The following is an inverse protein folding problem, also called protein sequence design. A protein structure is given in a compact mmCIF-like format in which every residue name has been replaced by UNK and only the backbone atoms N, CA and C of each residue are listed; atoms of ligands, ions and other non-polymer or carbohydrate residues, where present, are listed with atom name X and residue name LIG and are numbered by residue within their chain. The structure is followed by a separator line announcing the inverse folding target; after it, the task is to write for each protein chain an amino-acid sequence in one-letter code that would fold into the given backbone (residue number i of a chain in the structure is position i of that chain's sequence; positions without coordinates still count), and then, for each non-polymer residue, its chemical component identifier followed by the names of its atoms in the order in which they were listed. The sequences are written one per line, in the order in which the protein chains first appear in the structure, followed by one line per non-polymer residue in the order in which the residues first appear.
data_IF_176206313673
#
_entry.id   IF_176206313673
#
_cell.length_a   1.000
_cell.length_b   1.000
_cell.length_c   1.000
_cell.angle_alpha   90.00
_cell.angle_beta   90.00
_cell.angle_gamma   90.00
#
_symmetry.space_group_name_H-M   'P 1'
#
loop_
_entity.id
_entity.type
_entity.pdbx_description
1 polymer ?
#
# COMPACT_ATOMS: atom_id res chain seq x y z
N UNK A 1 17.54 15.75 3.18
CA UNK A 1 17.61 16.07 1.07
C UNK A 1 16.26 16.21 0.90
N UNK A 2 15.28 16.80 -0.06
CA UNK A 2 14.08 16.62 -0.31
C UNK A 2 13.78 15.17 -1.23
N UNK A 3 13.11 14.45 -1.00
CA UNK A 3 12.96 13.30 -1.85
C UNK A 3 10.72 13.57 -2.86
N UNK A 4 11.47 13.12 -4.00
CA UNK A 4 10.63 12.78 -5.01
C UNK A 4 10.33 11.58 -6.05
N UNK A 5 8.86 11.37 -5.64
CA UNK A 5 8.84 10.24 -6.86
C UNK A 5 8.46 10.48 -8.30
N UNK A 6 9.76 9.48 -9.02
CA UNK A 6 9.90 9.35 -10.01
C UNK A 6 9.25 8.26 -10.96
N UNK A 7 8.17 8.06 -11.22
CA UNK A 7 7.87 7.00 -12.14
C UNK A 7 8.52 6.74 -13.33
N UNK A 8 9.56 7.00 -13.45
CA UNK A 8 10.23 6.99 -14.88
C UNK A 8 11.68 5.99 -14.85
N UNK A 9 12.09 5.50 -15.88
CA UNK A 9 13.08 4.78 -15.37
C UNK A 9 14.51 5.69 -15.12
N UNK A 10 15.22 5.26 -14.14
CA UNK A 10 16.00 6.25 -13.85
C UNK A 10 17.64 5.46 -14.05
N UNK A 11 18.37 6.19 -14.70
CA UNK A 11 20.13 5.71 -15.01
C UNK A 11 20.57 7.16 -14.66
N UNK A 12 22.06 6.58 -13.87
CA UNK A 12 23.33 6.97 -13.36
C UNK A 12 23.88 8.33 -14.67
N UNK A 13 23.61 9.37 -14.40
CA UNK A 13 24.41 10.11 -15.43
C UNK A 13 23.46 10.42 -16.50
N UNK A 14 22.14 10.15 -16.42
CA UNK A 14 21.24 11.04 -17.53
C UNK A 14 20.79 12.47 -16.93
N UNK A 15 20.30 13.04 -17.80
CA UNK A 15 19.82 14.34 -17.39
C UNK A 15 18.14 13.72 -17.62
N UNK A 16 17.05 13.87 -17.18
CA UNK A 16 16.11 14.14 -17.03
C UNK A 16 14.95 15.24 -16.56
N UNK A 17 14.03 15.02 -17.64
CA UNK A 17 13.17 16.08 -16.96
C UNK A 17 11.86 15.38 -16.39
N UNK A 18 11.54 16.19 -14.69
CA UNK A 18 10.90 15.46 -13.85
C UNK A 18 9.22 15.85 -14.39
N UNK A 19 9.26 14.72 -13.90
CA UNK A 19 7.09 14.83 -13.71
C UNK A 19 6.94 15.87 -13.63
N UNK A 20 5.48 16.30 -14.17
CA UNK A 20 4.95 17.73 -13.46
C UNK A 20 4.66 17.63 -12.33
N UNK A 21 4.54 16.67 -11.39
CA UNK A 21 4.18 16.72 -9.85
C UNK A 21 5.48 16.61 -9.15
N UNK A 22 6.22 16.29 -9.32
CA UNK A 22 7.88 16.27 -8.60
C UNK A 22 8.43 17.46 -9.39
N UNK A 23 8.55 18.25 -10.69
CA UNK A 23 8.91 19.06 -11.09
C UNK A 23 7.94 20.49 -9.77
N UNK A 24 6.63 20.70 -9.96
CA UNK A 24 5.69 21.38 -8.88
C UNK A 24 6.32 21.48 -7.58
N UNK A 25 6.48 20.11 -7.62
CA UNK A 25 7.19 19.91 -5.40
C UNK A 25 8.37 20.73 -5.37
N UNK A 26 9.52 20.64 -6.46
CA UNK A 26 10.46 20.99 -6.52
C UNK A 26 10.71 23.02 -6.50
N UNK A 27 9.78 23.22 -7.00
CA UNK A 27 9.33 24.63 -7.76
C UNK A 27 8.64 24.76 -6.13
N UNK A 28 7.89 24.19 -5.75
CA UNK A 28 7.46 25.15 -4.06
C UNK A 28 8.47 25.44 -3.04
N UNK A 29 9.05 24.22 -3.27
CA UNK A 29 10.53 24.16 -2.46
C UNK A 29 11.67 25.23 -2.45
N UNK A 30 11.19 25.96 -4.04
CA UNK A 30 12.23 27.40 -4.56
C UNK A 30 13.71 26.62 -4.69
N UNK A 31 13.94 25.12 -5.15
CA UNK A 31 15.16 24.57 -5.48
C UNK A 31 16.02 25.61 -6.22
N UNK A 32 16.93 25.77 -6.26
CA UNK A 32 17.94 26.00 -7.15
C UNK A 32 19.02 25.44 -8.15
N UNK A 33 19.25 25.29 -9.40
CA UNK A 33 20.23 24.73 -10.12
C UNK A 33 21.48 24.46 -8.96
N UNK A 34 21.98 23.05 -9.08
CA UNK A 34 23.01 23.08 -8.60
C UNK A 34 22.57 22.09 -6.60
N UNK A 35 21.22 22.13 -6.67
CA UNK A 35 20.47 21.46 -5.63
C UNK A 35 20.54 20.34 -5.52
N UNK A 36 21.04 19.28 -4.80
CA UNK A 36 20.85 17.96 -4.26
C UNK A 36 19.49 17.61 -3.91
N UNK A 37 18.81 16.33 -4.43
CA UNK A 37 17.75 16.15 -4.20
C UNK A 37 17.81 14.41 -4.33
N UNK A 38 16.72 13.68 -3.88
CA UNK A 38 16.64 12.30 -3.81
C UNK A 38 15.54 11.70 -4.98
N UNK A 39 15.86 10.96 -5.36
CA UNK A 39 15.02 10.65 -6.52
C UNK A 39 14.80 8.95 -6.33
N UNK A 40 13.71 8.52 -6.41
CA UNK A 40 13.11 7.06 -6.42
C UNK A 40 11.46 6.57 -7.53
N UNK A 41 11.91 5.47 -7.77
CA UNK A 41 11.06 5.13 -9.06
C UNK A 41 9.64 3.93 -8.27
N UNK A 42 9.84 4.14 -7.18
CA UNK A 42 8.73 3.45 -6.67
C UNK A 42 9.25 1.23 -6.45
N UNK A 43 10.03 0.88 -7.49
CA UNK A 43 10.87 -0.24 -7.51
C UNK A 43 11.81 -0.68 -6.68
N UNK A 44 12.18 0.15 -5.83
CA UNK A 44 13.33 -0.17 -4.53
C UNK A 44 14.06 0.85 -4.77
N UNK A 45 15.49 1.20 -4.14
CA UNK A 45 16.73 1.43 -4.24
C UNK A 45 16.20 3.01 -4.50
N UNK A 46 17.42 3.66 -4.21
CA UNK A 46 16.95 5.26 -4.08
C UNK A 46 18.01 6.04 -4.99
N UNK A 47 18.19 7.40 -5.72
CA UNK A 47 19.47 7.96 -6.27
C UNK A 47 19.00 8.65 -6.17
N UNK A 48 20.61 9.60 -6.11
CA UNK A 48 21.17 10.79 -5.78
C UNK A 48 20.67 11.56 -6.86
N UNK A 49 20.35 12.75 -7.30
CA UNK A 49 20.09 13.56 -7.89
C UNK A 49 20.88 15.42 -7.34
N UNK A 50 20.89 16.09 -8.64
CA UNK A 50 21.02 17.68 -8.67
C UNK A 50 20.11 18.07 -9.63
N UNK A 51 19.66 19.08 -9.28
CA UNK A 51 18.98 20.60 -10.18
C UNK A 51 19.71 20.83 -11.61
N UNK A 52 19.55 20.58 -12.60
CA UNK A 52 20.41 20.85 -13.52
C UNK A 52 20.03 22.56 -14.08
N UNK A 53 18.28 22.22 -14.39
CA UNK A 53 17.86 22.93 -15.35
C UNK A 53 16.29 23.69 -14.16
N UNK A 54 16.12 25.22 -13.93
CA UNK A 54 14.95 25.43 -13.21
C UNK A 54 13.87 26.50 -14.44
N UNK A 55 12.92 25.83 -15.09
CA UNK A 55 12.20 26.39 -15.90
C UNK A 55 11.19 27.03 -15.17
N UNK A 56 9.89 27.44 -15.84
CA UNK A 56 8.54 28.07 -15.66
C UNK A 56 7.56 26.88 -15.00
N UNK A 57 7.57 25.86 -15.81
CA UNK A 57 6.32 24.88 -15.54
C UNK A 57 7.67 23.26 -16.01
N UNK A 58 9.11 23.46 -15.82
CA UNK A 58 9.96 22.02 -16.13
C UNK A 58 10.79 22.63 -15.08
N UNK A 59 11.22 21.12 -14.14
CA UNK A 59 12.64 20.83 -13.82
C UNK A 59 13.63 19.71 -14.57
N UNK A 60 14.76 20.06 -14.65
CA UNK A 60 15.74 19.08 -15.08
C UNK A 60 16.70 18.69 -14.04
N UNK A 61 17.17 17.30 -13.97
CA UNK A 61 18.04 16.88 -13.42
C UNK A 61 18.95 16.35 -13.99
N UNK A 62 20.21 15.98 -13.21
CA UNK A 62 21.00 14.85 -13.75
C UNK A 62 20.71 13.87 -12.49
N UNK A 63 21.04 12.79 -12.70
CA UNK A 63 20.49 11.21 -12.02
C UNK A 63 22.67 10.97 -11.36
N UNK A 64 22.55 10.91 -10.58
CA UNK A 64 23.47 10.68 -9.77
C UNK A 64 23.70 9.07 -9.39
N UNK A 65 24.21 8.75 -8.44
CA UNK A 65 24.58 7.11 -8.04
C UNK A 65 23.51 6.60 -7.48
N UNK A 66 23.18 5.39 -7.86
CA UNK A 66 21.90 4.45 -6.84
C UNK A 66 22.76 3.97 -5.87
N UNK A 67 21.66 4.43 -4.67
CA UNK A 67 21.95 3.31 -3.53
C UNK A 67 20.84 2.40 -3.54
N UNK A 68 21.17 1.36 -3.18
CA UNK A 68 20.06 0.19 -3.01
C UNK A 68 19.62 0.50 -1.19
N UNK A 69 18.97 1.14 -1.25
CA UNK A 69 18.53 1.20 0.11
C UNK A 69 16.91 0.67 0.31
N UNK A 70 16.77 -0.06 1.30
CA UNK A 70 15.26 -0.79 1.25
C UNK A 70 14.81 -0.22 2.97
N UNK A 71 13.75 0.55 3.14
CA UNK A 71 13.17 0.51 3.92
C UNK A 71 11.39 -0.46 4.51
N UNK A 72 11.51 -1.43 3.54
CA UNK A 72 10.10 -2.46 3.77
C UNK A 72 10.23 -3.09 5.21
N UNK A 73 8.95 -3.06 5.55
CA UNK A 73 8.93 -3.78 6.40
C UNK A 73 9.23 -5.29 5.82
N UNK A 74 9.53 -6.39 6.79
CA UNK A 74 9.79 -8.11 6.36
C UNK A 74 8.69 -8.97 5.83
N UNK A 75 7.85 -8.43 6.47
CA UNK A 75 6.35 -9.54 6.29
C UNK A 75 5.38 -8.35 5.00
N UNK A 76 4.38 -9.23 4.16
CA UNK A 76 4.44 -8.79 3.18
C UNK A 76 2.57 -8.37 3.38
N UNK A 77 1.69 -7.47 4.01
CA UNK A 77 0.73 -7.31 4.12
C UNK A 77 -0.22 -6.65 2.58
N UNK A 78 -1.34 -7.47 1.99
CA UNK A 78 -2.12 -6.51 1.84
C UNK A 78 -3.17 -6.63 2.46
N UNK A 79 -3.79 -5.06 2.31
CA UNK A 79 -4.93 -4.41 3.43
C UNK A 79 -5.97 -4.70 2.43
N UNK A 80 -7.38 -5.28 2.38
CA UNK A 80 -8.46 -4.94 1.63
C UNK A 80 -9.29 -5.05 2.79
N UNK A 81 -9.63 -3.37 2.67
CA UNK A 81 -10.76 -2.34 3.23
C UNK A 81 -12.18 -2.05 2.97
N UNK A 82 -13.30 -2.46 3.52
CA UNK A 82 -14.65 -2.02 2.91
C UNK A 82 -14.66 -0.28 3.25
N UNK A 83 -14.49 0.51 1.85
CA UNK A 83 -14.44 1.63 1.67
C UNK A 83 -14.97 2.23 2.83
N UNK A 84 -14.12 3.21 3.73
CA UNK A 84 -15.33 3.98 4.31
C UNK A 84 -15.42 5.29 4.08
N UNK A 85 -16.59 6.31 4.84
CA UNK A 85 -16.61 7.29 4.51
C UNK A 85 -15.66 8.71 4.26
N UNK A 86 -16.07 9.21 3.30
CA UNK A 86 -15.74 10.66 2.96
C UNK A 86 -13.89 10.34 3.20
N UNK A 87 -13.18 11.32 3.28
CA UNK A 87 -11.64 11.44 3.75
C UNK A 87 -11.16 10.86 4.38
N UNK A 88 -11.86 9.63 5.06
CA UNK A 88 -10.82 8.18 6.04
C UNK A 88 -10.48 7.59 5.33
N UNK A 89 -10.78 7.18 3.84
CA UNK A 89 -10.10 6.44 3.38
C UNK A 89 -8.78 7.40 2.52
N UNK A 90 -8.77 8.53 2.22
CA UNK A 90 -7.28 9.33 2.07
C UNK A 90 -6.20 8.86 3.07
N UNK A 91 -6.84 9.63 4.81
CA UNK A 91 -5.94 8.82 5.63
C UNK A 91 -5.72 7.66 5.84
N UNK A 92 -6.42 6.42 5.73
CA UNK A 92 -6.00 5.30 5.80
C UNK A 92 -5.09 4.84 4.95
N UNK A 93 -5.17 5.50 3.26
CA UNK A 93 -4.15 5.09 2.62
C UNK A 93 -2.59 5.62 3.01
N UNK A 94 -2.84 6.94 3.42
CA UNK A 94 -1.57 7.81 4.04
C UNK A 94 -0.85 7.20 4.53
N UNK A 95 -1.54 6.72 6.26
CA UNK A 95 -0.70 6.04 7.18
C UNK A 95 -0.45 4.70 7.13
N UNK A 96 -1.49 3.78 6.19
CA UNK A 96 -0.95 2.39 5.54
C UNK A 96 0.07 2.46 4.99
N UNK A 97 0.45 3.54 4.22
CA UNK A 97 1.81 3.13 3.16
C UNK A 97 2.69 3.47 4.24
N UNK A 98 2.83 4.64 5.29
CA UNK A 98 3.88 4.73 6.51
C UNK A 98 3.90 3.71 7.28
N UNK A 99 3.07 3.09 7.59
CA UNK A 99 3.01 1.84 7.98
C UNK A 99 3.85 0.39 6.94
N UNK A 100 3.51 0.31 6.35
CA UNK A 100 4.75 -0.68 4.97
C UNK A 100 4.02 -1.34 4.53
N UNK A 101 2.09 -1.04 4.78
CA UNK A 101 1.66 -2.24 3.55
C UNK A 101 1.96 -2.03 2.39
N UNK A 102 1.73 -3.19 1.63
CA UNK A 102 2.04 -3.55 -0.09
C UNK A 102 1.06 -3.20 -0.71
N UNK A 103 0.26 -3.93 -0.23
CA UNK A 103 -1.09 -3.77 -1.17
C UNK A 103 -2.41 -2.98 -0.39
N UNK A 104 -3.28 -2.33 -1.28
CA UNK A 104 -4.63 -1.96 -0.62
C UNK A 104 -5.65 -2.09 -1.94
N UNK A 105 -6.95 -2.77 -1.20
CA UNK A 105 -7.41 -3.25 -2.22
C UNK A 105 -8.97 -2.51 -1.61
N UNK A 106 -9.37 -1.79 -2.07
CA UNK A 106 -10.56 -0.57 -1.62
C UNK A 106 -12.08 -1.80 -2.03
N UNK A 107 -13.13 -2.15 -1.49
CA UNK A 107 -13.72 -2.80 -1.47
C UNK A 107 -15.35 -2.31 -1.16
N UNK A 108 -15.69 -2.66 -1.91
CA UNK A 108 -17.77 -1.94 -2.19
C UNK A 108 -17.93 -3.18 -1.34
N UNK A 109 -18.36 -3.28 0.06
CA UNK A 109 -19.67 -4.36 0.87
C UNK A 109 -20.62 -3.74 1.24
N UNK A 110 -21.91 -4.49 1.71
CA UNK A 110 -23.29 -4.32 1.73
C UNK A 110 -23.54 -3.11 2.74
N UNK A 111 -22.54 -2.90 3.85
CA UNK A 111 -23.06 -1.65 4.56
C UNK A 111 -21.45 -0.54 4.29
N UNK A 112 -20.97 -0.38 3.11
CA UNK A 112 -20.47 0.62 2.73
C UNK A 112 -21.30 1.65 1.84
N UNK A 113 -21.14 2.52 2.65
CA UNK A 113 -21.46 4.32 1.88
C UNK A 113 -20.98 4.56 0.47
N UNK A 114 -19.56 4.57 0.28
CA UNK A 114 -19.26 4.85 -0.74
C UNK A 114 -19.45 3.78 -2.08
N UNK A 115 -19.97 3.84 -3.21
CA UNK A 115 -20.40 3.26 -4.53
C UNK A 115 -19.59 3.92 -5.54
N UNK A 116 -18.47 3.41 -5.95
CA UNK A 116 -17.93 3.58 -6.89
C UNK A 116 -17.95 3.00 -8.22
N UNK A 117 -17.90 3.43 -9.22
CA UNK A 117 -17.75 2.55 -11.01
C UNK A 117 -17.26 3.70 -11.83
N UNK A 118 -17.01 2.93 -12.97
CA UNK A 118 -16.25 3.24 -14.28
C UNK A 118 -15.42 4.70 -14.04
N UNK A 119 -15.68 5.80 -14.43
CA UNK A 119 -14.44 6.66 -14.33
C UNK A 119 -14.28 7.22 -12.87
N UNK A 120 -15.34 7.51 -11.94
CA UNK A 120 -15.18 7.81 -10.31
C UNK A 120 -14.32 7.22 -9.88
N UNK A 121 -14.25 5.49 -9.99
CA UNK A 121 -13.55 4.59 -9.42
C UNK A 121 -12.09 4.62 -10.15
N UNK A 122 -11.68 4.38 -11.42
CA UNK A 122 -10.54 5.04 -12.01
C UNK A 122 -9.87 6.70 -11.16
N UNK A 123 -10.75 7.70 -11.10
CA UNK A 123 -10.41 8.97 -10.59
C UNK A 123 -10.09 8.58 -9.48
N UNK A 124 -10.70 8.06 -8.13
CA UNK A 124 -10.50 7.74 -6.63
C UNK A 124 -9.14 6.67 -6.83
N UNK A 125 -8.98 6.01 -7.71
CA UNK A 125 -7.94 4.55 -7.37
C UNK A 125 -6.56 6.02 -7.98
N UNK A 126 -6.44 6.70 -9.07
CA UNK A 126 -5.67 7.13 -9.42
C UNK A 126 -5.33 8.64 -8.07
N UNK A 127 -6.28 9.05 -7.19
CA UNK A 127 -6.00 9.84 -6.48
C UNK A 127 -5.29 9.16 -4.93
N UNK A 128 -5.74 8.21 -4.87
CA UNK A 128 -5.07 7.04 -3.41
C UNK A 128 -3.83 6.82 -4.03
N UNK A 129 -3.37 6.34 -5.22
CA UNK A 129 -1.76 6.25 -5.63
C UNK A 129 -1.34 7.35 -5.41
N UNK A 130 -1.54 8.74 -5.89
CA UNK A 130 -0.92 9.73 -5.52
C UNK A 130 -0.94 10.08 -4.24
N UNK A 131 -1.82 9.78 -3.30
CA UNK A 131 -1.38 9.44 -1.80
C UNK A 131 -0.38 8.60 -1.29
N UNK A 132 -0.69 7.43 -1.67
CA UNK A 132 1.12 6.67 -1.45
C UNK A 132 1.91 6.67 -1.92
N UNK A 133 2.03 7.71 -3.24
CA UNK A 133 3.31 8.03 -3.64
C UNK A 133 3.97 9.42 -2.63
N UNK A 134 3.44 10.01 -2.47
CA UNK A 134 3.19 11.36 -1.58
C UNK A 134 3.74 10.89 -0.42
N UNK A 135 3.11 10.11 0.60
CA UNK A 135 3.51 9.07 1.82
C UNK A 135 4.70 8.58 1.88
N UNK A 136 5.27 7.81 0.75
CA UNK A 136 6.68 7.44 0.48
C UNK A 136 7.34 8.35 0.46
N UNK A 137 7.40 9.51 -0.14
CA UNK A 137 8.37 11.04 -0.01
C UNK A 137 8.77 11.53 0.99
N UNK A 138 7.27 11.46 2.32
CA UNK A 138 7.81 11.94 3.18
C UNK A 138 8.30 10.71 4.11
N UNK A 139 7.94 9.36 4.29
CA UNK A 139 7.90 8.42 4.91
C UNK A 139 9.51 7.54 4.89
N UNK A 140 10.02 7.95 3.36
CA UNK A 140 11.17 7.47 2.96
C UNK A 140 11.12 5.87 2.70
N UNK A 141 10.12 5.41 2.42
CA UNK A 141 10.22 4.17 1.60
C UNK A 141 10.36 4.48 -0.54
N UNK A 142 10.87 3.25 -0.44
CA UNK A 142 11.19 3.40 -2.14
C UNK A 142 10.26 2.42 -2.79
N UNK A 143 9.39 1.71 -2.19
CA UNK A 143 8.44 0.88 -3.11
C UNK A 143 7.12 1.56 -2.93
N UNK A 144 6.06 2.33 -3.71
CA UNK A 144 4.70 2.62 -3.81
C UNK A 144 4.27 1.44 -3.56
N UNK A 145 2.99 1.31 -2.78
CA UNK A 145 2.30 0.57 -2.61
C UNK A 145 1.03 0.40 -3.93
N UNK A 146 0.42 -0.53 -4.06
CA UNK A 146 -0.16 -0.61 -4.92
C UNK A 146 -1.62 -0.12 -4.22
N UNK A 147 -2.15 0.82 -4.97
CA UNK A 147 -4.01 0.73 -5.20
C UNK A 147 -4.75 0.19 -5.86
N UNK A 148 -5.08 -0.66 -5.67
CA UNK A 148 -6.34 -1.55 -6.33
C UNK A 148 -7.97 -0.20 -7.24
N UNK A 149 -8.24 -1.01 -8.22
CA UNK A 149 -9.71 -0.61 -8.25
C UNK A 149 -10.36 -1.12 -7.42
N UNK A 150 -11.66 -0.06 -6.71
CA UNK A 150 -12.19 -0.45 -5.76
C UNK A 150 -13.18 -1.91 -6.56
N UNK A 151 -13.54 -2.41 -6.22
CA UNK A 151 -14.33 -4.12 -6.29
C UNK A 151 -15.09 -4.28 -5.52
N UNK A 152 -15.77 -5.55 -5.88
CA UNK A 152 -16.94 -6.18 -5.17
C UNK A 152 -16.29 -7.01 -3.99
N UNK A 153 -16.77 -6.85 -2.41
CA UNK A 153 -16.33 -8.06 -2.41
C UNK A 153 -15.98 -9.50 -2.74
N UNK A 154 -17.42 -10.04 -2.86
CA UNK A 154 -17.28 -11.72 -3.45
C UNK A 154 -16.60 -11.47 -4.58
N UNK A 155 -16.61 -10.68 -5.51
CA UNK A 155 -15.60 -10.90 -6.65
C UNK A 155 -14.07 -10.41 -6.23
N UNK A 156 -13.83 -10.22 -5.16
CA UNK A 156 -12.41 -10.25 -4.92
C UNK A 156 -12.38 -11.19 -4.09
N UNK A 157 -13.34 -11.76 -3.13
CA UNK A 157 -12.87 -12.95 -2.30
C UNK A 157 -12.65 -13.79 -3.37
N UNK A 158 -13.32 -14.22 -4.70
CA UNK A 158 -13.35 -15.44 -5.48
C UNK A 158 -11.76 -15.38 -6.55
N UNK A 159 -11.02 -13.74 -6.41
CA UNK A 159 -10.18 -13.95 -7.28
C UNK A 159 -8.95 -14.05 -6.36
N UNK A 160 -9.10 -14.34 -5.17
CA UNK A 160 -8.19 -14.03 -3.89
C UNK A 160 -7.82 -15.23 -3.13
N UNK A 161 -8.93 -16.68 -3.59
CA UNK A 161 -9.06 -17.93 -3.27
C UNK A 161 -7.62 -18.74 -2.91
N UNK A 162 -7.47 -19.06 -4.49
CA UNK A 162 -6.62 -19.56 -4.88
C UNK A 162 -4.71 -19.15 -4.44
N UNK A 163 -4.45 -17.64 -3.61
CA UNK A 163 -3.75 -17.18 -3.61
C UNK A 163 -3.19 -17.52 -2.13
N UNK A 164 -1.94 -17.98 -2.38
CA UNK A 164 -1.34 -18.61 -1.11
C UNK A 164 -0.63 -17.58 -0.03
N UNK A 165 -1.32 -16.85 0.56
CA UNK A 165 -1.15 -16.14 1.95
C UNK A 165 -1.96 -16.26 2.88
N UNK A 166 -1.93 -16.24 4.35
CA UNK A 166 -2.24 -16.53 5.57
C UNK A 166 -3.37 -15.00 5.14
N UNK A 167 -4.56 -15.73 5.56
CA UNK A 167 -6.25 -14.88 5.03
C UNK A 167 -6.85 -14.45 6.65
N UNK A 168 -6.70 -13.30 7.21
CA UNK A 168 -7.31 -12.84 8.62
C UNK A 168 -8.68 -12.41 8.18
N UNK A 169 -9.90 -12.32 8.23
CA UNK A 169 -10.89 -11.29 8.48
C UNK A 169 -11.07 -10.63 9.89
N UNK A 170 -10.77 -9.16 9.96
CA UNK A 170 -11.03 -8.17 11.53
C UNK A 170 -12.51 -8.59 11.54
N UNK A 171 -13.30 -9.32 12.36
CA UNK A 171 -14.47 -9.57 13.64
C UNK A 171 -15.08 -9.21 14.35
N UNK A 172 -16.37 -8.84 14.70
CA UNK A 172 -16.30 -8.80 16.03
C UNK A 172 -17.14 -9.87 16.96
N UNK A 173 -17.49 -11.02 16.22
CA UNK A 173 -18.01 -11.77 16.78
C UNK A 173 -17.48 -12.54 18.08
N UNK A 174 -18.45 -13.43 18.89
CA UNK A 174 -17.77 -14.27 19.96
C UNK A 174 -16.98 -15.16 19.35
N UNK A 175 -15.98 -15.83 19.84
CA UNK A 175 -15.30 -16.94 19.85
C UNK A 175 -13.68 -16.55 18.62
N UNK A 176 -13.13 -15.22 18.96
CA UNK A 176 -12.23 -15.55 17.71
C UNK A 176 -11.04 -15.20 18.97
N UNK A 177 -9.96 -15.76 17.73
CA UNK A 177 -8.30 -16.00 18.17
C UNK A 177 -7.98 -14.31 18.07
N UNK A 178 -6.93 -13.92 18.91
CA UNK A 178 -6.28 -12.78 18.58
C UNK A 178 -5.43 -12.64 17.30
N UNK A 179 -5.27 -11.67 17.01
CA UNK A 179 -4.31 -11.08 15.67
C UNK A 179 -3.22 -11.54 16.12
N UNK A 180 -2.36 -11.85 17.15
CA UNK A 180 -1.43 -11.93 17.14
C UNK A 180 -0.90 -13.41 17.27
N UNK A 181 -2.09 -13.88 18.45
CA UNK A 181 -1.56 -15.05 18.65
C UNK A 181 -1.91 -15.93 17.16
N UNK A 182 -2.85 -15.59 16.29
CA UNK A 182 -3.15 -16.36 15.20
C UNK A 182 -2.10 -15.79 14.43
N UNK A 183 -1.56 -14.84 14.27
CA UNK A 183 -0.35 -15.09 13.25
C UNK A 183 1.26 -15.78 13.48
N UNK A 184 0.98 -15.81 15.15
CA UNK A 184 1.90 -16.61 15.53
C UNK A 184 2.15 -18.19 15.33
N UNK A 185 0.67 -18.79 15.12
CA UNK A 185 0.52 -20.31 14.81
C UNK A 185 0.25 -20.54 13.30
N UNK A 186 0.73 -19.40 12.61
CA UNK A 186 0.85 -19.71 10.90
C UNK A 186 1.93 -20.27 10.95
N UNK A 187 2.44 -21.16 10.07
CA UNK A 187 3.79 -21.89 9.37
C UNK A 187 4.05 -20.69 8.26
N UNK A 188 5.44 -20.34 8.36
CA UNK A 188 5.89 -19.52 7.07
C UNK A 188 5.55 -20.71 5.80
N UNK A 189 5.13 -19.51 4.78
CA UNK A 189 4.11 -19.76 3.52
C UNK A 189 5.59 -19.43 2.51
N UNK A 190 5.86 -20.74 1.77
CA UNK A 190 6.96 -21.15 1.06
C UNK A 190 6.54 -20.46 -0.60
N UNK A 191 7.06 -19.13 -1.20
CA UNK A 191 5.87 -19.04 -2.22
C UNK A 191 7.21 -19.74 -3.40
N UNK A 192 6.64 -20.26 -4.55
CA UNK A 192 7.20 -20.51 -5.62
C UNK A 192 6.78 -19.07 -6.54
N UNK A 193 7.96 -18.80 -7.25
CA UNK A 193 7.97 -17.26 -8.21
C UNK A 193 6.51 -17.00 -8.19
N UNK A 194 5.61 -17.98 -8.78
CA UNK A 194 4.28 -17.55 -9.67
C UNK A 194 3.12 -16.95 -8.50
N UNK A 195 3.52 -16.73 -7.02
CA UNK A 195 2.06 -16.72 -6.13
C UNK A 195 2.65 -15.25 -5.26
N UNK A 196 3.73 -14.38 -5.76
CA UNK A 196 3.86 -12.71 -5.12
C UNK A 196 3.01 -11.64 -5.39
N UNK A 197 2.57 -11.57 -3.87
CA UNK A 197 1.46 -10.41 -4.21
C UNK A 197 1.92 -9.17 -4.90
N UNK A 198 3.19 -8.49 -5.21
CA UNK A 198 4.25 -7.81 -5.84
C UNK A 198 4.06 -7.61 -7.16
N UNK A 199 3.93 -6.45 -7.90
CA UNK A 199 3.81 -6.05 -9.20
C UNK A 199 5.10 -6.81 -9.56
N UNK A 200 5.07 -7.05 -11.03
CA UNK A 200 6.26 -8.26 -11.76
C UNK A 200 7.61 -7.56 -11.90
N UNK A 201 8.18 -7.40 -11.20
CA UNK A 201 9.72 -7.30 -11.29
C UNK A 201 10.20 -7.61 -9.75
N UNK A 202 9.63 -8.34 -9.26
CA UNK A 202 10.86 -8.88 -7.93
C UNK A 202 11.37 -10.11 -8.22
N UNK A 203 12.02 -9.60 -9.41
CA UNK A 203 13.05 -10.96 -9.40
C UNK A 203 14.21 -10.77 -8.59
N UNK A 204 14.45 -11.07 -7.39
CA UNK A 204 15.52 -10.95 -6.79
C UNK A 204 15.72 -11.81 -5.31
N UNK A 205 14.62 -11.74 -4.43
CA UNK A 205 14.27 -12.21 -3.30
C UNK A 205 13.65 -13.70 -3.36
N UNK A 206 14.39 -14.20 -2.87
CA UNK A 206 13.82 -15.71 -2.54
C UNK A 206 13.63 -15.43 -0.90
N UNK A 207 11.95 -14.51 -0.58
CA UNK A 207 11.48 -14.08 0.46
C UNK A 207 10.98 -15.19 1.15
N UNK A 208 11.35 -15.86 1.89
CA UNK A 208 10.41 -16.49 2.93
C UNK A 208 9.63 -15.69 3.71
N UNK A 209 9.10 -14.25 2.90
CA UNK A 209 8.26 -13.74 4.17
C UNK A 209 7.09 -14.09 3.61
N UNK A 210 6.28 -13.97 5.03
CA UNK A 210 4.52 -14.45 5.00
C UNK A 210 4.10 -13.46 4.14
N UNK A 211 3.06 -13.73 3.43
CA UNK A 211 2.06 -13.06 2.46
C UNK A 211 1.02 -13.09 3.52
N UNK A 212 0.85 -12.30 4.09
CA UNK A 212 -0.72 -11.67 5.06
C UNK A 212 -1.82 -10.85 3.94
N UNK A 213 -3.21 -11.81 3.56
CA UNK A 213 -4.28 -10.92 3.33
C UNK A 213 -5.08 -10.40 4.66
N UNK A 214 -5.31 -9.13 5.08
CA UNK A 214 -5.89 -8.41 6.10
C UNK A 214 -7.43 -8.22 5.74
N UNK A 215 -8.66 -8.68 5.90
CA UNK A 215 -9.90 -8.12 5.58
C UNK A 215 -10.10 -7.39 6.53
N UNK A 216 -10.96 -6.19 6.11
CA UNK A 216 -11.35 -4.92 7.34
C UNK A 216 -13.00 -4.47 6.76
N UNK A 217 -13.97 -4.39 7.30
CA UNK A 217 -15.35 -3.74 7.34
C UNK A 217 -15.40 -2.04 6.96
N UNK A 218 -15.81 -1.65 6.57
CA UNK A 218 -16.75 -0.56 6.50
C UNK A 218 -16.71 0.46 8.23
N UNK A 219 -17.24 1.23 8.44
CA UNK A 219 -17.58 1.75 9.99
C UNK A 219 -18.93 0.99 10.34
N UNK A 220 -19.61 0.40 9.16
CA UNK A 220 -20.71 -0.90 10.06
C UNK A 220 -20.64 -2.03 10.18
N UNK A 221 -19.16 -2.11 9.71
CA UNK A 221 -18.91 -3.49 9.86
C UNK A 221 -18.75 -4.49 8.57
N UNK A 222 -18.70 -5.87 8.15
CA UNK A 222 -19.37 -6.69 7.13
C UNK A 222 -20.79 -7.00 7.62
N UNK A 223 -21.61 -7.78 6.75
CA UNK A 223 -22.45 -8.48 7.10
C UNK A 223 -22.12 -9.57 7.87
N UNK A 224 -23.40 -10.14 8.18
CA UNK A 224 -22.88 -11.48 8.73
C UNK A 224 -23.25 -12.96 7.23
N UNK A 225 -23.66 -12.05 6.25
CA UNK A 225 -23.63 -13.29 5.27
C UNK A 225 -22.45 -12.83 4.71
N UNK A 226 -21.55 -11.56 4.77
CA UNK A 226 -20.26 -11.34 4.27
C UNK A 226 -19.22 -11.87 5.00
N UNK A 227 -19.11 -11.92 6.26
CA UNK A 227 -17.92 -12.60 7.15
C UNK A 227 -18.02 -14.27 7.39
N UNK A 228 -19.02 -14.59 6.77
CA UNK A 228 -19.49 -16.20 6.35
C UNK A 228 -19.10 -16.27 4.84
N UNK A 229 -19.34 -15.52 4.08
CA UNK A 229 -18.46 -15.72 3.24
C UNK A 229 -17.21 -15.50 3.12
N UNK A 230 -16.55 -14.58 3.65
CA UNK A 230 -14.74 -14.24 4.15
C UNK A 230 -14.46 -15.87 4.64
N UNK A 231 -15.26 -16.07 5.61
CA UNK A 231 -14.31 -17.86 6.61
C UNK A 231 -14.53 -19.05 5.37
N UNK A 232 -15.58 -18.97 4.51
CA UNK A 232 -15.36 -20.16 3.17
C UNK A 232 -14.55 -19.69 2.30
N UNK A 233 -14.02 -18.61 2.47
CA UNK A 233 -12.61 -18.76 1.30
C UNK A 233 -11.39 -18.77 2.03
N UNK A 234 -11.38 -19.12 2.95
CA UNK A 234 -10.30 -19.31 4.31
C UNK A 234 -9.82 -18.34 5.04
N UNK A 235 -10.41 -17.41 5.33
CA UNK A 235 -10.04 -16.59 5.95
C UNK A 235 -10.54 -16.84 7.79
N UNK A 236 -9.35 -16.30 8.54
CA UNK A 236 -9.67 -16.66 9.45
C UNK A 236 -9.82 -15.76 10.44
N UNK A 237 -11.11 -15.86 11.43
CA UNK A 237 -12.30 -14.62 12.07
C UNK A 237 -10.92 -14.62 13.03
N UNK A 238 -10.49 -13.14 13.11
CA UNK A 238 -9.43 -12.55 14.21
C UNK A 238 -9.86 -11.13 15.07
N UNK A 239 -9.32 -11.10 15.84
CA UNK A 239 -9.90 -9.33 17.00
C UNK A 239 -8.55 -8.71 17.38
N UNK A 240 -8.71 -7.19 17.49
CA UNK A 240 -7.79 -6.73 17.72
C UNK A 240 -7.76 -6.07 19.43
N UNK A 241 -8.66 -7.00 20.00
CA UNK A 241 -9.11 -7.40 21.59
C UNK A 241 -10.56 -6.61 21.33
N UNK A 242 -11.00 -6.38 22.66
CA UNK A 242 -11.88 -5.99 23.69
C UNK A 242 -12.49 -4.68 23.22
N UNK A 243 -11.88 -3.95 22.32
CA UNK A 243 -12.71 -2.75 22.43
C UNK A 243 -12.69 -2.78 20.88
N UNK A 244 -14.19 -1.49 20.48
CA UNK A 244 -14.56 -1.85 19.08
C UNK A 244 -13.51 -0.56 18.30
N UNK A 245 -12.97 -0.87 17.65
CA UNK A 245 -11.96 -0.03 17.22
C UNK A 245 -13.04 0.83 15.54
N UNK A 246 -12.48 1.97 15.64
CA UNK A 246 -13.02 2.67 14.08
C UNK A 246 -12.31 1.94 12.78
N UNK A 247 -12.76 1.87 11.70
CA UNK A 247 -12.38 1.16 10.60
C UNK A 247 -11.55 1.18 10.03
N UNK A 248 -10.60 2.43 10.07
CA UNK A 248 -9.21 3.31 9.33
C UNK A 248 -8.85 2.61 10.53
N UNK A 249 -9.06 2.62 12.03
CA UNK A 249 -8.00 2.24 12.82
C UNK A 249 -7.73 1.07 12.91
N UNK A 250 -8.53 -0.21 13.30
CA UNK A 250 -8.87 -1.21 12.95
C UNK A 250 -7.97 -1.98 11.95
N UNK A 251 -7.65 -1.32 10.91
CA UNK A 251 -6.92 -1.69 9.59
C UNK A 251 -5.48 -1.15 9.90
N UNK A 252 -4.98 -0.22 10.11
CA UNK A 252 -3.57 0.02 10.72
C UNK A 252 -3.42 -0.62 11.76
N UNK A 253 -3.90 -0.94 13.17
CA UNK A 253 -3.26 -1.69 14.46
C UNK A 253 -3.50 -3.40 13.78
N UNK A 254 -4.14 -4.04 12.60
CA UNK A 254 -3.59 -5.49 12.13
C UNK A 254 -3.01 -4.96 11.37
N UNK A 255 -2.37 -3.77 10.76
CA UNK A 255 -1.50 -3.68 9.83
C UNK A 255 -0.07 -3.63 10.71
N UNK A 256 -0.03 -2.99 11.72
CA UNK A 256 1.27 -3.03 12.58
C UNK A 256 0.96 -4.00 13.19
N UNK A 257 -0.31 -5.06 13.63
CA UNK A 257 0.24 -6.26 14.59
C UNK A 257 1.00 -7.21 13.56
N UNK A 258 0.97 -7.54 12.18
CA UNK A 258 1.66 -8.45 11.43
C UNK A 258 2.73 -7.73 10.68
N UNK A 259 3.13 -6.41 10.77
CA UNK A 259 4.66 -5.78 10.01
C UNK A 259 5.73 -5.89 11.06
N UNK A 260 4.95 -5.83 12.33
CA UNK A 260 6.08 -5.80 13.46
C UNK A 260 6.20 -6.94 14.31
N UNK A 261 5.32 -7.91 14.43
CA UNK A 261 5.39 -9.13 15.56
C UNK A 261 6.89 -9.76 14.86
#
# INVERSE_FOLDING_TARGET
MPRFYCPLPLTTGLSLDLPAVAARHVQVLRMQPGHALTLFNGQGGEFSAEVEHMGRSDVRVVIGAHADIEREAAQTVHLAVGMPANERMDWLVEKATELGVARITPLMTERSVVRLSGERADKKQAHWQAIAASACEQCGRNRVPTIDAPQRLDAWLASVAALKAHKAVLSLHDSMQGLREWAASCAPVTLSAAGALGSGNDVGRANTANNWLLLNGPEGGLSDSEDTLARSHGFAAVSLGERVLRSETAALAGLMGLTHS
#
